data_IF_557754175748
#
_entry.id   IF_557754175748
#
_cell.length_a   1.000
_cell.length_b   1.000
_cell.length_c   1.000
_cell.angle_alpha   90.00
_cell.angle_beta   90.00
_cell.angle_gamma   90.00
#
_symmetry.space_group_name_H-M   'P 1'
#
loop_
_entity.id
_entity.type
_entity.pdbx_description
1 polymer ?
#
# COMPACT_ATOMS: atom_id res chain seq x y z
N UNK A 1 9.25 11.44 -9.26
CA UNK A 1 8.63 11.36 -8.53
C UNK A 1 9.85 10.94 -7.18
N UNK A 2 9.64 12.50 -6.38
CA UNK A 2 10.56 13.03 -5.33
C UNK A 2 10.71 12.03 -4.57
N UNK A 3 11.91 12.31 -3.37
CA UNK A 3 11.86 11.42 -2.07
C UNK A 3 11.02 12.28 -0.90
N UNK A 4 10.34 11.35 -0.41
CA UNK A 4 9.07 11.62 0.76
C UNK A 4 9.83 11.86 2.32
N UNK A 5 9.05 12.62 3.19
CA UNK A 5 9.84 12.93 4.50
C UNK A 5 8.35 12.90 5.24
N UNK A 6 8.42 11.86 5.97
CA UNK A 6 7.19 11.80 7.48
C UNK A 6 7.70 12.04 8.38
N UNK A 7 7.13 12.84 9.44
CA UNK A 7 7.15 13.58 10.82
C UNK A 7 6.06 12.50 11.40
N UNK A 8 6.34 11.46 12.81
CA UNK A 8 6.07 12.00 14.01
C UNK A 8 6.23 12.67 15.05
N UNK A 9 5.24 13.23 15.76
CA UNK A 9 5.68 14.25 17.09
C UNK A 9 4.73 13.92 17.75
N UNK A 10 5.41 13.63 19.06
CA UNK A 10 4.45 13.17 20.34
C UNK A 10 4.99 14.83 21.18
N UNK A 11 4.12 15.04 21.66
CA UNK A 11 4.29 16.25 22.71
C UNK A 11 4.10 15.59 24.20
N UNK A 12 5.12 15.94 25.33
CA UNK A 12 4.82 15.63 26.76
C UNK A 12 3.07 15.73 27.52
N UNK A 13 2.93 16.87 26.86
CA UNK A 13 1.31 17.11 27.41
C UNK A 13 0.46 16.85 26.24
N UNK A 14 0.61 17.13 25.08
CA UNK A 14 -0.19 16.81 23.62
C UNK A 14 -0.54 14.99 23.54
N UNK A 15 0.65 14.31 23.86
CA UNK A 15 0.81 13.05 23.18
C UNK A 15 0.90 13.43 21.98
N UNK A 16 0.24 11.89 21.23
CA UNK A 16 0.84 12.11 19.53
C UNK A 16 -0.10 12.95 19.07
N UNK A 17 0.37 14.39 18.87
CA UNK A 17 0.61 15.52 18.03
C UNK A 17 0.06 15.32 16.53
N UNK A 18 0.84 14.43 16.06
CA UNK A 18 1.03 13.92 14.42
C UNK A 18 -0.45 12.50 14.08
N UNK A 19 -1.36 12.68 15.61
CA UNK A 19 -2.35 11.72 15.10
C UNK A 19 -3.41 12.31 14.15
N UNK A 20 -3.43 11.45 13.54
CA UNK A 20 -4.44 11.40 11.73
C UNK A 20 -4.13 13.05 10.89
N UNK A 21 -2.77 13.30 11.47
CA UNK A 21 -2.45 14.07 9.97
C UNK A 21 -2.77 13.97 8.96
N UNK A 22 -2.07 12.89 8.35
CA UNK A 22 -2.41 12.40 6.82
C UNK A 22 -3.59 12.26 6.44
N UNK A 23 -4.66 11.95 7.25
CA UNK A 23 -6.27 11.71 7.11
C UNK A 23 -7.21 12.24 6.27
N UNK A 24 -7.85 12.28 5.60
CA UNK A 24 -8.76 12.51 4.48
C UNK A 24 -9.90 13.90 5.27
N UNK A 25 -10.23 13.96 6.06
CA UNK A 25 -10.33 15.27 7.08
C UNK A 25 -9.62 16.63 7.58
N UNK A 26 -8.02 16.21 7.20
CA UNK A 26 -7.09 16.63 7.45
C UNK A 26 -6.42 17.75 6.52
N UNK A 27 -5.99 16.75 5.50
CA UNK A 27 -5.65 17.70 4.66
C UNK A 27 -6.24 17.14 2.79
N UNK A 28 -7.47 16.83 3.23
CA UNK A 28 -8.10 16.75 2.11
C UNK A 28 -7.74 15.33 0.40
N UNK A 29 -7.70 15.42 -0.47
CA UNK A 29 -7.30 14.64 -0.97
C UNK A 29 -5.61 13.84 -1.56
N UNK A 30 -4.91 15.11 -0.24
CA UNK A 30 -3.35 14.77 0.15
C UNK A 30 -3.57 13.68 0.56
N UNK A 31 -3.87 13.04 1.35
CA UNK A 31 -4.42 12.10 2.23
C UNK A 31 -3.16 10.40 2.03
N UNK A 32 -2.89 10.25 2.62
CA UNK A 32 -1.64 9.04 2.43
C UNK A 32 -2.11 7.88 3.31
N UNK A 33 -2.70 6.39 2.61
CA UNK A 33 -2.96 5.35 3.08
C UNK A 33 -1.83 4.54 3.66
N UNK A 34 -2.23 4.10 5.00
CA UNK A 34 -0.99 3.92 6.05
C UNK A 34 0.07 4.81 6.53
N UNK A 35 -0.26 6.03 6.61
CA UNK A 35 0.92 7.28 6.91
C UNK A 35 -0.32 7.79 8.10
N UNK A 36 -1.62 7.57 8.22
CA UNK A 36 -2.70 8.81 8.59
C UNK A 36 -2.07 9.50 10.15
N UNK A 37 -1.00 8.81 10.54
CA UNK A 37 -0.62 9.27 11.59
C UNK A 37 0.74 9.91 12.01
N UNK A 38 1.08 10.60 10.80
CA UNK A 38 2.22 10.91 10.36
C UNK A 38 2.32 12.22 9.30
N UNK A 39 3.00 12.97 9.63
CA UNK A 39 3.02 14.25 8.46
C UNK A 39 3.93 14.95 7.51
N UNK A 40 3.07 14.95 6.53
CA UNK A 40 4.02 15.03 5.61
C UNK A 40 4.64 16.33 5.63
N UNK A 41 6.25 16.02 4.88
CA UNK A 41 7.23 17.39 5.09
C UNK A 41 7.68 17.63 3.91
N UNK A 42 7.49 18.85 3.68
CA UNK A 42 7.97 19.46 2.48
C UNK A 42 9.44 19.96 2.12
N UNK A 43 10.27 20.07 3.50
CA UNK A 43 11.40 20.27 3.28
C UNK A 43 11.96 20.02 5.00
N UNK A 44 12.88 19.72 5.01
CA UNK A 44 14.07 20.04 6.15
C UNK A 44 15.32 19.98 6.01
N UNK A 45 15.69 21.34 6.79
CA UNK A 45 17.30 21.89 6.74
C UNK A 45 17.83 21.76 7.99
N UNK A 46 18.93 20.86 8.47
CA UNK A 46 19.65 20.72 9.32
C UNK A 46 20.72 21.53 9.84
N UNK A 47 21.21 22.37 10.22
CA UNK A 47 22.52 23.19 10.18
C UNK A 47 23.23 22.68 11.47
N UNK A 48 24.87 22.44 11.43
CA UNK A 48 25.58 22.49 12.24
C UNK A 48 26.63 22.91 11.65
N UNK A 49 27.54 24.12 12.49
CA UNK A 49 28.50 24.65 12.36
C UNK A 49 29.89 24.01 13.22
N UNK A 50 31.13 24.41 12.80
CA UNK A 50 32.06 24.15 14.22
C UNK A 50 33.07 25.30 13.98
N UNK A 51 33.37 25.67 15.08
CA UNK A 51 34.75 26.85 14.97
C UNK A 51 35.86 26.27 15.57
N UNK A 52 35.87 25.00 14.96
CA UNK A 52 37.13 24.34 15.98
C UNK A 52 37.38 23.53 16.89
N UNK A 53 37.14 24.73 18.17
CA UNK A 53 36.57 24.37 19.02
C UNK A 53 36.12 23.90 19.89
N UNK A 54 34.44 24.41 19.14
CA UNK A 54 33.13 23.61 19.51
C UNK A 54 32.08 23.54 18.42
N UNK A 55 31.36 22.42 18.48
CA UNK A 55 30.22 22.18 17.29
C UNK A 55 29.13 22.92 17.89
N UNK A 56 28.34 23.97 17.61
CA UNK A 56 27.16 24.17 17.33
C UNK A 56 25.94 24.19 16.38
N UNK A 57 25.19 23.61 17.12
CA UNK A 57 23.58 22.83 16.71
C UNK A 57 22.67 23.99 16.60
N UNK A 58 22.47 24.32 14.99
CA UNK A 58 21.10 25.33 15.05
C UNK A 58 19.88 25.14 14.51
N UNK A 59 19.42 23.82 15.48
CA UNK A 59 18.36 23.25 15.37
C UNK A 59 18.29 22.83 13.85
N UNK A 60 16.54 22.38 13.95
CA UNK A 60 16.02 21.73 12.47
C UNK A 60 15.08 22.85 11.81
N UNK A 61 14.97 23.14 10.70
CA UNK A 61 14.08 23.93 10.24
C UNK A 61 12.91 23.02 9.18
N UNK A 62 11.88 23.12 9.26
CA UNK A 62 11.06 22.42 8.33
C UNK A 62 9.81 22.97 7.98
N UNK A 63 9.77 22.52 6.58
CA UNK A 63 8.69 23.06 5.91
C UNK A 63 6.90 22.07 6.06
N UNK A 64 5.79 22.03 6.15
CA UNK A 64 4.60 20.89 6.02
C UNK A 64 3.09 21.74 5.26
N UNK A 65 2.84 20.88 5.12
CA UNK A 65 1.01 21.96 5.24
C UNK A 65 0.97 22.06 6.07
N UNK A 66 -0.63 23.02 5.94
CA UNK A 66 -1.91 23.18 6.74
C UNK A 66 -2.38 22.31 7.01
N UNK A 67 -2.35 21.44 8.50
CA UNK A 67 -2.95 19.93 8.32
C UNK A 67 -3.91 20.17 10.17
N UNK A 68 -4.37 18.74 10.60
CA UNK A 68 -4.97 18.59 11.85
C UNK A 68 -3.60 19.69 13.02
N UNK A 69 -2.29 19.12 12.68
CA UNK A 69 -1.16 19.34 14.02
C UNK A 69 -1.22 20.63 13.98
N UNK A 70 -1.44 21.54 12.96
CA UNK A 70 -1.18 22.63 12.79
C UNK A 70 -1.86 24.02 13.99
N UNK A 71 -2.66 23.88 15.01
CA UNK A 71 -3.05 24.59 16.16
C UNK A 71 -2.36 24.00 17.33
N UNK A 72 -1.93 22.64 16.85
CA UNK A 72 -1.40 22.08 18.05
C UNK A 72 0.65 22.51 18.54
N UNK A 73 1.07 22.62 16.95
CA UNK A 73 1.91 23.11 17.26
C UNK A 73 2.46 24.49 17.71
N UNK A 74 1.28 25.69 17.37
CA UNK A 74 0.44 26.71 18.39
C UNK A 74 0.80 26.53 19.69
N UNK A 75 0.17 25.96 19.70
CA UNK A 75 -0.21 25.38 21.66
C UNK A 75 1.18 24.85 22.40
N UNK A 76 1.79 23.97 21.36
CA UNK A 76 3.26 23.54 22.03
C UNK A 76 4.34 24.54 22.02
N UNK A 77 4.39 25.61 21.07
CA UNK A 77 5.18 26.64 21.11
C UNK A 77 4.68 27.61 22.35
N UNK A 78 3.44 28.17 22.58
CA UNK A 78 2.62 28.98 23.50
C UNK A 78 3.04 28.55 24.76
N UNK A 79 2.96 27.28 24.85
CA UNK A 79 3.34 26.12 26.41
C UNK A 79 4.46 26.06 26.61
N UNK A 80 5.56 26.47 25.62
CA UNK A 80 6.99 26.02 25.75
C UNK A 80 7.25 24.34 25.87
N UNK A 81 6.17 23.79 25.14
CA UNK A 81 5.85 22.04 25.49
C UNK A 81 7.44 21.24 25.21
N UNK A 82 7.82 20.65 25.59
CA UNK A 82 9.11 20.01 25.34
C UNK A 82 8.79 18.34 24.08
N UNK A 83 8.98 18.11 22.47
CA UNK A 83 8.58 17.48 21.72
C UNK A 83 9.79 16.04 21.69
N UNK A 84 9.03 15.12 21.15
CA UNK A 84 9.93 14.06 20.91
C UNK A 84 9.87 13.94 19.00
N UNK A 85 10.64 13.47 18.64
CA UNK A 85 9.93 14.28 16.56
C UNK A 85 11.42 12.94 16.18
N UNK A 86 10.39 12.41 14.71
CA UNK A 86 10.78 10.92 14.50
C UNK A 86 10.61 11.69 13.08
N UNK A 87 11.99 11.47 12.43
CA UNK A 87 11.82 11.63 10.94
C UNK A 87 12.42 10.70 9.90
N UNK A 88 11.20 10.53 9.04
CA UNK A 88 11.07 9.15 8.31
C UNK A 88 11.62 9.34 6.61
N UNK A 89 12.75 9.06 6.26
CA UNK A 89 13.06 9.51 4.61
C UNK A 89 12.85 8.30 3.69
N UNK A 90 12.00 8.10 2.66
CA UNK A 90 12.09 7.24 2.06
C UNK A 90 11.86 8.13 0.27
N UNK A 91 12.39 6.58 -0.52
CA UNK A 91 12.85 6.83 -1.48
C UNK A 91 12.44 5.67 -2.28
N UNK A 92 13.16 5.63 -3.57
CA UNK A 92 12.16 4.83 -4.57
C UNK A 92 13.10 3.87 -4.86
N UNK A 93 13.18 2.55 -4.09
CA UNK A 93 14.38 1.12 -4.53
C UNK A 93 14.58 0.91 -6.13
N UNK A 94 15.59 0.25 -6.27
CA UNK A 94 16.22 -0.27 -7.65
C UNK A 94 15.04 -1.86 -8.11
N UNK A 95 14.03 -1.33 -7.38
CA UNK A 95 12.49 -2.43 -7.86
C UNK A 95 11.47 -1.67 -7.66
N UNK A 96 11.45 -0.41 -7.98
CA UNK A 96 10.39 0.36 -8.09
C UNK A 96 9.70 0.83 -6.68
N UNK A 97 9.87 0.44 -5.93
CA UNK A 97 9.14 0.17 -4.30
C UNK A 97 9.82 1.20 -3.28
N UNK A 98 8.84 1.79 -2.94
CA UNK A 98 9.22 2.67 -1.77
C UNK A 98 9.63 1.66 -0.75
N UNK A 99 10.81 2.24 0.11
CA UNK A 99 11.65 2.06 1.41
C UNK A 99 12.30 3.11 2.41
N UNK A 100 12.00 2.61 3.40
CA UNK A 100 12.97 4.03 4.41
C UNK A 100 14.54 3.68 4.59
N UNK A 101 14.56 4.71 4.03
CA UNK A 101 16.54 5.07 3.94
C UNK A 101 17.40 5.10 4.88
N UNK A 102 16.50 6.41 5.59
CA UNK A 102 17.20 7.41 6.34
C UNK A 102 16.06 7.91 7.77
N UNK A 103 16.58 7.57 8.55
CA UNK A 103 15.92 8.29 10.16
C UNK A 103 16.30 9.09 10.76
N UNK A 104 16.32 10.69 11.09
CA UNK A 104 16.19 11.12 12.06
C UNK A 104 15.37 10.98 13.25
N UNK A 105 16.24 10.76 14.62
CA UNK A 105 14.94 11.27 16.00
C UNK A 105 15.97 12.28 16.83
N UNK A 106 14.84 12.92 17.04
CA UNK A 106 15.09 14.09 17.99
C UNK A 106 14.72 14.42 19.32
N UNK A 107 14.89 14.16 20.43
CA UNK A 107 14.19 14.25 21.77
C UNK A 107 14.54 15.53 22.57
N UNK A 108 13.19 15.81 23.35
CA UNK A 108 13.44 17.30 24.21
C UNK A 108 13.29 18.06 23.42
N UNK A 109 12.94 18.37 22.05
CA UNK A 109 12.99 19.25 21.22
C UNK A 109 11.81 20.32 21.50
N UNK A 110 12.15 21.67 21.46
CA UNK A 110 11.40 22.81 22.13
C UNK A 110 10.98 23.46 20.56
N UNK A 111 9.56 24.34 20.36
CA UNK A 111 9.53 24.87 19.10
C UNK A 111 10.26 26.67 19.34
N UNK A 112 11.23 26.85 18.15
CA UNK A 112 11.45 28.12 18.71
C UNK A 112 11.00 29.08 17.69
N UNK A 113 10.17 28.56 16.90
CA UNK A 113 9.81 29.37 15.68
C UNK A 113 8.44 28.92 14.49
N UNK A 114 7.78 29.37 14.87
CA UNK A 114 6.40 28.61 13.98
C UNK A 114 5.99 30.06 13.00
N UNK A 115 6.05 29.81 11.89
CA UNK A 115 5.11 30.83 10.81
C UNK A 115 4.72 29.85 9.61
N UNK A 116 3.27 30.96 9.20
CA UNK A 116 2.34 29.78 8.21
C UNK A 116 2.73 31.13 6.72
N UNK A 117 2.47 30.69 6.00
CA UNK A 117 2.44 31.27 4.68
C UNK A 117 1.55 31.11 3.87
N UNK A 118 0.56 31.42 3.41
CA UNK A 118 -0.59 30.97 2.53
C UNK A 118 -0.79 32.24 1.92
N UNK A 119 -0.32 31.68 0.10
CA UNK A 119 -0.72 32.24 -0.92
C UNK A 119 -1.91 31.84 -1.91
N UNK A 120 -2.42 32.69 -2.51
CA UNK A 120 -3.89 32.33 -3.52
C UNK A 120 -3.67 31.62 -4.35
N UNK A 121 -2.29 31.37 -4.89
CA UNK A 121 -2.07 29.97 -5.63
C UNK A 121 -1.01 29.47 -4.80
N UNK A 122 -0.98 28.24 -5.13
CA UNK A 122 -0.41 27.16 -4.44
C UNK A 122 -0.91 26.32 -2.81
N UNK A 123 0.02 25.46 -2.15
CA UNK A 123 -0.26 24.56 -1.42
C UNK A 123 -0.22 25.93 -0.19
N UNK A 124 -0.75 26.06 1.30
CA UNK A 124 -0.24 26.83 2.19
C UNK A 124 0.64 26.00 3.10
N UNK A 125 1.93 26.66 3.71
CA UNK A 125 3.01 26.29 3.71
C UNK A 125 2.82 26.51 5.57
N UNK A 126 3.45 25.77 6.02
CA UNK A 126 4.15 25.82 7.83
C UNK A 126 5.98 25.98 7.54
N UNK A 127 6.06 26.91 8.24
CA UNK A 127 7.75 26.70 8.51
C UNK A 127 7.29 26.21 10.02
N UNK A 128 8.61 25.42 11.04
CA UNK A 128 8.55 25.18 12.26
C UNK A 128 10.31 24.96 12.44
N UNK A 129 11.15 25.77 13.14
CA UNK A 129 11.94 25.52 14.01
C UNK A 129 12.18 24.88 14.88
N UNK A 130 12.58 23.92 14.96
CA UNK A 130 13.31 23.54 16.74
C UNK A 130 14.59 23.40 17.08
N UNK A 131 14.79 24.08 18.74
CA UNK A 131 15.55 23.72 19.20
C UNK A 131 15.62 21.84 19.60
N UNK A 132 16.94 21.51 20.21
CA UNK A 132 16.93 19.77 20.38
C UNK A 132 17.99 19.30 21.74
N UNK A 133 17.42 18.77 22.61
CA UNK A 133 18.33 18.29 23.62
C UNK A 133 19.22 17.10 23.10
N UNK A 134 18.56 16.46 22.14
CA UNK A 134 19.08 15.32 21.99
C UNK A 134 18.88 14.54 20.36
N UNK A 135 20.06 14.53 19.27
CA UNK A 135 19.57 14.11 17.88
C UNK A 135 19.95 12.33 17.69
N UNK A 136 19.44 11.47 17.13
CA UNK A 136 20.21 10.49 15.88
C UNK A 136 19.72 10.56 14.84
N UNK A 137 20.74 10.13 13.77
CA UNK A 137 20.67 10.39 12.76
C UNK A 137 20.89 8.80 12.24
N UNK A 138 20.45 7.81 11.16
CA UNK A 138 20.76 6.57 11.12
C UNK A 138 20.28 6.16 9.40
N UNK A 139 21.17 5.81 8.49
CA UNK A 139 21.21 5.32 7.19
C UNK A 139 20.88 3.85 7.49
N UNK A 140 19.48 3.14 7.41
CA UNK A 140 19.22 2.01 7.91
C UNK A 140 19.31 0.81 6.50
N UNK A 141 19.81 1.27 5.12
CA UNK A 141 20.10 0.62 4.38
C UNK A 141 21.97 0.52 4.54
N UNK A 142 22.59 1.09 4.68
CA UNK A 142 23.61 1.21 4.84
C UNK A 142 24.79 0.95 6.59
N UNK A 143 23.82 1.01 7.40
CA UNK A 143 23.66 0.60 8.72
C UNK A 143 24.98 1.54 9.53
N UNK A 144 25.13 3.10 9.01
CA UNK A 144 25.69 4.36 9.71
C UNK A 144 24.71 5.20 10.44
N UNK A 145 25.25 5.20 11.11
CA UNK A 145 24.37 6.16 12.71
C UNK A 145 25.70 7.24 13.05
N UNK A 146 24.96 8.01 13.37
CA UNK A 146 25.59 9.53 14.50
C UNK A 146 24.54 9.75 15.52
N UNK A 147 25.18 9.85 16.55
CA UNK A 147 23.95 10.27 17.63
C UNK A 147 24.97 11.29 18.76
N UNK A 148 24.22 12.41 19.51
CA UNK A 148 24.78 13.46 20.24
C UNK A 148 23.83 13.86 21.08
N UNK A 149 24.34 13.83 22.42
CA UNK A 149 23.15 14.58 23.45
C UNK A 149 24.16 15.83 23.60
N UNK A 150 22.95 17.62 23.84
CA UNK A 150 23.72 18.78 23.95
C UNK A 150 23.42 18.76 25.12
N UNK A 151 22.65 18.21 25.91
CA UNK A 151 21.69 18.65 27.61
C UNK A 151 22.28 17.64 28.44
N UNK A 152 23.69 16.74 28.56
CA UNK A 152 23.99 15.75 29.32
C UNK A 152 22.76 15.90 30.67
N UNK A 153 22.38 17.15 31.16
CA UNK A 153 21.88 17.19 32.35
C UNK A 153 20.52 16.95 32.55
N UNK A 154 20.06 16.65 31.31
CA UNK A 154 18.37 16.09 30.67
C UNK A 154 18.49 14.37 30.57
N UNK A 155 19.54 13.87 30.56
CA UNK A 155 19.52 12.45 30.04
C UNK A 155 18.19 11.73 30.78
N UNK A 156 18.55 11.70 31.83
CA UNK A 156 17.57 10.80 32.00
C UNK A 156 15.87 11.01 32.27
N UNK A 157 15.58 12.55 31.46
CA UNK A 157 14.46 12.81 31.20
C UNK A 157 14.31 12.08 29.91
N UNK A 158 14.79 12.41 28.90
CA UNK A 158 15.15 11.87 27.72
C UNK A 158 15.18 10.69 27.07
N UNK A 159 15.56 9.74 28.31
CA UNK A 159 15.86 8.03 28.60
C UNK A 159 15.73 8.05 29.67
N UNK A 160 14.34 7.98 29.93
CA UNK A 160 13.76 7.36 31.28
C UNK A 160 13.68 5.72 31.18
N UNK A 161 14.55 4.99 32.45
CA UNK A 161 14.69 4.10 32.24
C UNK A 161 13.41 3.35 31.99
N UNK A 162 13.20 2.78 31.56
CA UNK A 162 12.21 2.18 31.15
C UNK A 162 12.51 0.73 31.69
N UNK A 163 12.05 0.66 32.88
CA UNK A 163 11.00 -0.28 33.72
C UNK A 163 10.65 -1.29 32.33
N UNK A 164 10.38 -2.69 32.07
CA UNK A 164 10.24 -2.91 31.03
C UNK A 164 8.61 -2.65 30.86
N UNK A 165 8.28 -1.65 29.81
CA UNK A 165 6.76 -1.75 29.76
C UNK A 165 6.64 -2.59 29.08
N UNK A 166 6.04 -3.59 30.66
CA UNK A 166 4.20 -4.23 30.18
C UNK A 166 3.72 -3.53 28.99
N UNK A 167 3.80 -3.63 27.59
CA UNK A 167 3.25 -3.41 26.71
C UNK A 167 1.91 -3.63 26.81
N UNK A 168 1.00 -2.55 27.27
CA UNK A 168 -0.11 -2.84 27.64
C UNK A 168 -0.90 -3.79 26.31
N UNK A 169 -1.09 -5.09 26.58
CA UNK A 169 -0.89 -5.88 25.02
C UNK A 169 -1.65 -5.66 24.41
N UNK A 170 -0.59 -5.10 22.73
CA UNK A 170 -0.63 -4.92 21.66
C UNK A 170 -2.31 -5.13 21.59
N UNK A 171 -3.50 -3.99 21.47
CA UNK A 171 -4.48 -4.10 21.04
C UNK A 171 -3.92 -4.62 19.73
N UNK A 172 -4.43 -5.70 19.19
CA UNK A 172 -3.46 -6.06 18.18
C UNK A 172 -4.22 -4.98 16.68
N UNK A 173 -3.35 -4.61 15.96
CA UNK A 173 -4.61 -3.39 15.33
C UNK A 173 -5.17 -4.68 13.97
N UNK A 174 -6.97 -4.37 14.59
CA UNK A 174 -7.61 -5.57 14.84
C UNK A 174 -7.51 -6.52 13.68
N UNK A 175 -6.99 -7.51 13.55
CA UNK A 175 -5.86 -8.66 12.71
C UNK A 175 -7.63 -9.19 11.72
N UNK A 176 -7.33 -7.97 10.78
CA UNK A 176 -8.94 -8.89 9.90
C UNK A 176 -8.30 -10.48 9.44
N UNK A 177 -8.66 -10.96 10.66
CA UNK A 177 -8.43 -12.50 10.06
C UNK A 177 -9.53 -12.90 8.66
N UNK A 178 -8.61 -12.65 7.59
CA UNK A 178 -9.45 -13.55 6.23
C UNK A 178 -8.92 -14.72 6.21
N UNK A 179 -10.02 -15.64 5.92
CA UNK A 179 -10.02 -16.71 5.80
C UNK A 179 -10.24 -16.98 4.15
N UNK A 180 -8.86 -16.96 3.56
CA UNK A 180 -8.85 -17.77 1.83
C UNK A 180 -8.98 -18.70 1.61
N UNK A 181 -10.30 -19.56 1.17
CA UNK A 181 -10.78 -20.71 1.03
C UNK A 181 -10.72 -20.76 -0.65
N UNK A 182 -9.34 -21.72 -1.18
CA UNK A 182 -9.60 -21.74 -2.64
C UNK A 182 -9.86 -23.32 -2.40
N UNK A 183 -11.08 -23.26 -3.98
CA UNK A 183 -11.50 -24.61 -4.49
C UNK A 183 -10.93 -24.79 -5.36
N UNK A 184 -10.06 -25.58 -5.62
CA UNK A 184 -9.47 -26.25 -7.35
C UNK A 184 -10.44 -27.44 -7.95
N UNK A 185 -10.49 -26.91 -9.49
CA UNK A 185 -11.41 -28.34 -9.52
C UNK A 185 -10.42 -28.52 -10.95
N UNK A 186 -10.10 -29.98 -11.26
CA UNK A 186 -10.01 -30.39 -12.70
C UNK A 186 -10.87 -30.22 -14.04
N UNK A 187 -10.74 -29.76 -14.86
CA UNK A 187 -11.34 -30.72 -16.00
C UNK A 187 -10.44 -32.05 -16.40
N UNK A 188 -10.56 -33.03 -16.22
CA UNK A 188 -9.60 -34.23 -16.94
C UNK A 188 -10.23 -34.42 -18.05
N UNK A 189 -11.17 -33.59 -19.26
CA UNK A 189 -11.91 -34.05 -20.19
C UNK A 189 -10.88 -34.02 -21.55
N UNK A 190 -9.58 -32.65 -21.12
CA UNK A 190 -9.09 -32.10 -22.69
C UNK A 190 -10.12 -31.24 -23.12
N UNK A 191 -11.26 -30.68 -22.37
CA UNK A 191 -12.01 -29.86 -23.12
C UNK A 191 -12.03 -27.80 -22.56
N UNK A 192 -12.18 -27.41 -23.36
CA UNK A 192 -11.76 -25.93 -23.06
C UNK A 192 -13.38 -25.23 -23.38
N UNK A 193 -13.77 -24.33 -22.40
CA UNK A 193 -14.39 -23.34 -22.44
C UNK A 193 -14.75 -22.67 -23.53
N UNK A 194 -13.42 -22.04 -23.90
CA UNK A 194 -13.88 -20.81 -25.03
C UNK A 194 -13.36 -21.48 -26.44
N UNK A 195 -12.69 -23.02 -26.37
CA UNK A 195 -12.93 -23.43 -28.04
C UNK A 195 -14.43 -24.02 -28.03
N UNK A 196 -15.01 -24.65 -26.76
CA UNK A 196 -16.51 -24.74 -27.17
C UNK A 196 -17.39 -23.86 -27.35
N UNK A 197 -17.25 -22.28 -27.19
CA UNK A 197 -17.93 -21.65 -27.08
C UNK A 197 -17.70 -20.40 -28.43
N UNK A 198 -16.42 -21.38 -29.35
CA UNK A 198 -16.61 -20.77 -30.79
C UNK A 198 -16.93 -22.00 -31.80
N UNK A 199 -17.08 -22.69 -31.12
CA UNK A 199 -17.50 -24.15 -31.95
C UNK A 199 -19.17 -23.67 -31.89
N UNK A 200 -19.86 -23.47 -30.70
CA UNK A 200 -21.12 -23.00 -30.52
C UNK A 200 -21.17 -21.82 -31.23
N UNK A 201 -20.87 -20.82 -31.14
CA UNK A 201 -20.99 -19.51 -32.02
C UNK A 201 -21.09 -20.14 -33.99
N UNK A 202 -19.95 -20.67 -34.24
CA UNK A 202 -19.47 -20.91 -35.55
C UNK A 202 -20.26 -22.09 -36.61
N UNK A 203 -20.59 -22.77 -35.39
CA UNK A 203 -21.21 -23.83 -36.19
C UNK A 203 -22.36 -24.50 -35.20
N UNK A 204 -23.31 -23.26 -35.48
CA UNK A 204 -24.71 -23.80 -34.28
C UNK A 204 -25.71 -24.64 -35.62
N UNK A 205 -25.74 -25.79 -35.01
CA UNK A 205 -26.56 -27.17 -35.98
C UNK A 205 -28.32 -26.52 -35.87
N UNK A 206 -28.53 -26.00 -35.06
CA UNK A 206 -30.17 -25.66 -35.30
C UNK A 206 -30.78 -24.26 -36.26
N UNK A 207 -29.46 -23.67 -36.28
CA UNK A 207 -29.58 -22.91 -38.12
C UNK A 207 -29.68 -23.71 -39.33
N UNK A 208 -29.38 -24.56 -39.06
CA UNK A 208 -28.87 -25.76 -40.36
C UNK A 208 -30.15 -26.79 -40.44
N UNK A 209 -31.05 -27.11 -38.85
CA UNK A 209 -32.62 -28.15 -38.96
C UNK A 209 -31.74 -29.39 -38.61
N UNK A 210 -30.84 -29.72 -38.11
CA UNK A 210 -30.17 -31.21 -38.24
C UNK A 210 -30.13 -31.63 -37.43
N UNK A 211 -30.64 -33.41 -37.30
CA UNK A 211 -31.05 -34.16 -36.50
C UNK A 211 -29.75 -34.83 -35.18
N UNK A 212 -29.95 -35.00 -34.12
CA UNK A 212 -29.14 -35.20 -33.25
C UNK A 212 -27.66 -36.19 -33.69
N UNK A 213 -27.90 -37.43 -34.58
CA UNK A 213 -27.70 -38.43 -35.49
C UNK A 213 -26.18 -37.80 -36.08
N UNK A 214 -26.25 -36.46 -36.77
CA UNK A 214 -25.64 -35.91 -38.06
C UNK A 214 -24.62 -34.82 -36.83
N UNK A 215 -25.08 -34.63 -35.84
CA UNK A 215 -24.13 -33.64 -35.27
C UNK A 215 -22.65 -33.93 -35.01
N UNK A 216 -22.21 -34.82 -34.86
CA UNK A 216 -20.88 -35.28 -34.39
C UNK A 216 -20.44 -35.14 -35.82
N UNK A 217 -20.62 -35.47 -37.00
CA UNK A 217 -20.10 -35.24 -38.24
C UNK A 217 -20.13 -33.88 -38.89
N UNK A 218 -20.98 -32.96 -38.47
CA UNK A 218 -21.10 -31.86 -38.77
C UNK A 218 -20.17 -30.57 -38.06
N UNK A 219 -20.19 -30.82 -36.58
CA UNK A 219 -19.33 -30.17 -35.88
C UNK A 219 -18.20 -30.22 -36.31
N UNK A 220 -17.79 -31.93 -36.36
CA UNK A 220 -16.20 -32.08 -37.09
C UNK A 220 -16.12 -31.63 -38.49
N UNK A 221 -17.00 -31.62 -39.50
CA UNK A 221 -16.48 -30.60 -41.02
C UNK A 221 -16.30 -28.96 -40.34
N UNK A 222 -17.26 -28.44 -39.38
CA UNK A 222 -17.69 -27.13 -39.66
C UNK A 222 -16.19 -26.45 -38.68
N UNK A 223 -15.86 -27.14 -37.84
CA UNK A 223 -14.80 -26.89 -37.17
C UNK A 223 -13.41 -27.17 -38.11
N UNK A 224 -13.42 -28.25 -39.16
CA UNK A 224 -12.49 -28.44 -39.89
C UNK A 224 -12.46 -27.39 -40.82
N UNK A 225 -13.57 -26.72 -41.57
CA UNK A 225 -13.20 -25.42 -42.10
C UNK A 225 -13.02 -24.37 -41.03
N UNK A 226 -12.80 -24.14 -40.15
CA UNK A 226 -12.62 -23.36 -39.46
C UNK A 226 -10.83 -23.48 -39.11
N UNK A 227 -10.42 -24.02 -39.40
CA UNK A 227 -8.90 -24.15 -39.46
C UNK A 227 -8.24 -25.54 -38.44
N UNK A 228 -9.05 -26.20 -37.42
CA UNK A 228 -8.63 -27.13 -36.69
C UNK A 228 -9.28 -28.65 -37.02
N UNK A 229 -8.50 -29.50 -37.23
CA UNK A 229 -8.39 -31.07 -37.35
C UNK A 229 -8.33 -32.00 -36.69
N UNK A 230 -8.42 -33.41 -37.27
CA UNK A 230 -7.87 -34.36 -36.37
C UNK A 230 -8.32 -34.28 -34.69
N UNK A 231 -6.71 -34.40 -33.89
CA UNK A 231 -6.55 -34.18 -32.28
C UNK A 231 -6.48 -33.21 -32.20
N UNK A 232 -6.14 -32.16 -33.20
CA UNK A 232 -6.14 -30.81 -32.59
C UNK A 232 -7.28 -29.77 -32.11
N UNK A 233 -8.01 -30.40 -32.91
CA UNK A 233 -9.70 -29.98 -32.46
C UNK A 233 -10.78 -30.79 -31.09
N UNK A 234 -9.73 -31.34 -30.57
CA UNK A 234 -10.66 -32.22 -29.42
C UNK A 234 -11.92 -31.27 -28.57
N UNK A 235 -10.42 -30.35 -28.20
CA UNK A 235 -11.46 -29.49 -26.92
C UNK A 235 -13.04 -28.45 -27.59
N UNK A 236 -12.95 -28.49 -28.71
CA UNK A 236 -14.01 -27.76 -30.12
C UNK A 236 -15.24 -28.73 -29.74
N UNK A 237 -14.96 -29.97 -30.28
CA UNK A 237 -15.75 -30.98 -30.37
C UNK A 237 -16.77 -31.72 -28.97
N UNK A 238 -16.55 -31.37 -28.06
CA UNK A 238 -17.06 -31.88 -26.72
C UNK A 238 -18.21 -30.38 -26.34
N UNK A 239 -18.55 -30.85 -25.51
CA UNK A 239 -19.84 -29.48 -24.98
C UNK A 239 -19.55 -29.37 -23.44
N UNK A 240 -20.23 -28.64 -22.60
CA UNK A 240 -19.78 -27.86 -22.07
C UNK A 240 -19.89 -29.11 -20.72
N UNK A 241 -18.50 -29.00 -19.87
CA UNK A 241 -18.14 -30.20 -18.88
C UNK A 241 -18.87 -29.77 -17.40
N UNK A 242 -18.78 -30.50 -16.58
CA UNK A 242 -19.54 -30.47 -15.12
C UNK A 242 -18.68 -29.13 -14.74
N UNK A 243 -17.58 -29.04 -14.98
CA UNK A 243 -16.81 -27.92 -14.39
C UNK A 243 -17.87 -26.54 -14.75
N UNK A 244 -17.95 -26.11 -16.00
CA UNK A 244 -18.47 -24.96 -16.43
C UNK A 244 -19.58 -24.71 -16.01
N UNK A 245 -20.11 -25.87 -15.73
CA UNK A 245 -21.94 -26.02 -15.12
C UNK A 245 -21.54 -25.54 -13.79
N UNK A 246 -21.17 -26.29 -12.97
CA UNK A 246 -20.47 -25.48 -11.45
C UNK A 246 -20.16 -24.24 -11.44
N UNK A 247 -19.08 -24.27 -12.36
CA UNK A 247 -18.51 -22.61 -12.41
C UNK A 247 -19.49 -21.51 -12.65
N UNK A 248 -20.59 -22.02 -13.50
CA UNK A 248 -22.44 -20.74 -13.57
C UNK A 248 -22.74 -20.91 -12.20
N UNK A 249 -23.19 -21.90 -11.53
CA UNK A 249 -23.18 -22.25 -10.26
C UNK A 249 -23.36 -21.18 -9.01
N UNK A 250 -21.95 -20.52 -8.93
CA UNK A 250 -20.87 -19.98 -8.09
C UNK A 250 -21.62 -18.22 -7.92
N UNK A 251 -22.15 -18.10 -6.82
CA UNK A 251 -22.28 -16.74 -6.68
C UNK A 251 -21.24 -15.50 -6.73
N UNK A 252 -21.63 -15.17 -7.56
CA UNK A 252 -20.45 -13.60 -8.05
C UNK A 252 -20.67 -12.59 -7.23
N UNK A 253 -20.43 -12.03 -6.40
CA UNK A 253 -20.27 -10.36 -6.32
C UNK A 253 -19.87 -9.47 -7.12
N UNK A 254 -20.07 -8.79 -7.81
CA UNK A 254 -20.02 -7.93 -8.73
C UNK A 254 -18.83 -6.55 -8.20
N UNK A 255 -19.21 -6.07 -7.07
CA UNK A 255 -18.05 -5.12 -6.20
C UNK A 255 -18.10 -5.13 -4.94
N UNK A 256 -16.76 -4.71 -4.51
CA UNK A 256 -16.82 -4.48 -2.72
C UNK A 256 -17.29 -3.23 -2.60
N UNK A 257 -18.41 -3.52 -1.77
CA UNK A 257 -18.68 -2.47 -1.51
C UNK A 257 -18.87 -2.20 0.45
N UNK A 258 -18.84 -1.68 1.23
CA UNK A 258 -18.54 -1.13 2.38
C UNK A 258 -19.64 -1.63 3.04
N UNK A 259 -18.90 -3.02 4.14
CA UNK A 259 -19.63 -3.49 4.84
C UNK A 259 -20.16 -4.97 4.40
N UNK A 260 -19.30 -5.56 3.33
CA UNK A 260 -19.58 -7.25 2.72
C UNK A 260 -18.47 -7.56 3.61
N UNK A 261 -19.04 -8.97 3.88
CA UNK A 261 -17.94 -9.56 4.94
C UNK A 261 -17.39 -11.44 4.18
N UNK A 262 -18.08 -11.43 3.22
CA UNK A 262 -17.68 -12.58 2.37
C UNK A 262 -17.28 -12.54 0.64
N UNK A 263 -16.53 -12.80 0.22
CA UNK A 263 -16.18 -12.54 -1.27
C UNK A 263 -16.16 -13.78 -2.25
N UNK A 264 -16.89 -14.28 -2.77
CA UNK A 264 -16.46 -15.31 -3.82
C UNK A 264 -15.92 -14.50 -5.30
N UNK A 265 -15.26 -15.25 -5.72
CA UNK A 265 -14.45 -15.21 -7.38
C UNK A 265 -14.06 -16.23 -7.71
N UNK A 266 -14.50 -16.01 -8.80
CA UNK A 266 -14.38 -18.12 -9.94
C UNK A 266 -13.30 -17.26 -10.77
N UNK A 267 -12.30 -17.91 -11.47
CA UNK A 267 -11.32 -18.11 -12.24
C UNK A 267 -11.30 -19.26 -12.95
N UNK A 268 -11.23 -18.87 -14.45
CA UNK A 268 -11.35 -20.08 -15.31
C UNK A 268 -9.74 -20.37 -16.15
N UNK A 269 -9.24 -21.15 -15.56
CA UNK A 269 -7.80 -21.50 -16.56
C UNK A 269 -7.71 -22.54 -17.64
N UNK A 270 -7.04 -22.27 -18.17
CA UNK A 270 -6.58 -23.09 -19.62
C UNK A 270 -5.98 -24.76 -19.10
N UNK A 271 -6.74 -25.36 -19.33
CA UNK A 271 -5.80 -27.07 -19.13
C UNK A 271 -4.36 -26.88 -20.08
N UNK A 272 -3.85 -28.05 -19.38
CA UNK A 272 -2.24 -28.17 -20.25
C UNK A 272 -2.98 -29.05 -21.22
N UNK A 273 -2.43 -28.70 -22.27
CA UNK A 273 -2.79 -29.47 -23.88
C UNK A 273 -3.99 -28.46 -24.74
N UNK A 274 -4.46 -27.01 -24.30
CA UNK A 274 -5.81 -26.47 -24.69
C UNK A 274 -4.85 -25.63 -24.41
N UNK A 275 -5.06 -24.13 -25.83
CA UNK A 275 -5.13 -23.24 -24.86
C UNK A 275 -6.35 -22.18 -25.86
N UNK A 276 -7.17 -21.00 -24.85
CA UNK A 276 -8.00 -20.25 -25.75
C UNK A 276 -8.04 -20.22 -27.18
N UNK A 277 -8.72 -20.43 -27.89
CA UNK A 277 -9.07 -20.59 -29.76
C UNK A 277 -7.85 -21.07 -30.15
N UNK A 278 -7.26 -21.51 -29.31
CA UNK A 278 -6.04 -22.17 -30.71
C UNK A 278 -6.14 -23.98 -30.41
N UNK A 279 -5.36 -24.49 -31.55
CA UNK A 279 -5.25 -25.95 -31.67
C UNK A 279 -4.65 -26.37 -30.10
N UNK A 280 -5.09 -27.43 -29.84
CA UNK A 280 -4.79 -28.55 -29.34
C UNK A 280 -3.88 -28.97 -28.99
N UNK A 281 -2.57 -29.06 -27.76
CA UNK A 281 -1.32 -29.85 -27.92
C UNK A 281 -1.61 -31.28 -27.23
N UNK A 282 -0.94 -32.19 -27.52
CA UNK A 282 -0.46 -33.47 -26.70
C UNK A 282 0.54 -32.69 -25.50
#
# INVERSE_FOLDING_TARGET
MGDIIYLKIVGERQRMISEGCSSEPSVGNRYQTGHENEIFVFSLQALVSSTVDGVNHHGIRFCKPIDKSSPLFTQAINNNERCSLDFSFYRINRWGRWEKYYHIEVRGAGITAYSMHSRTEGIPEEFITIHYDYIRSTHLIANTEYSVLLTPENYNRLFPVTLPVVEPPDIPAKKREIVLTIGIFFDGTGNNLLNTNLRMQKCNPDNYGLDVRTLTEFNQRCIKKAGFDGVEAGSYLNYYTNIYWLNKLYHKEPELKDGIKNIQRDIYIEGIGTENNKADSL
#
